data_IF_090893734862
#
_entry.id   IF_090893734862
#
_cell.length_a   1.000
_cell.length_b   1.000
_cell.length_c   1.000
_cell.angle_alpha   90.00
_cell.angle_beta   90.00
_cell.angle_gamma   90.00
#
_symmetry.space_group_name_H-M   'P 1'
#
loop_
_entity.id
_entity.type
_entity.pdbx_description
1 polymer ?
#
# COMPACT_ATOMS: atom_id res chain seq x y z
N UNK A 1 -9.67 -27.20 -7.19
CA UNK A 1 -10.33 -26.06 -8.16
C UNK A 1 -11.53 -26.29 -9.41
N UNK A 2 -10.97 -26.18 -9.85
CA UNK A 2 -12.24 -26.44 -11.51
C UNK A 2 -12.92 -27.35 -11.68
N UNK A 3 -13.03 -28.41 -10.55
CA UNK A 3 -14.32 -29.66 -10.70
C UNK A 3 -15.15 -28.78 -9.34
N UNK A 4 -14.72 -28.09 -8.54
CA UNK A 4 -15.65 -27.48 -7.41
C UNK A 4 -16.00 -26.08 -7.64
N UNK A 5 -15.71 -25.38 -8.50
CA UNK A 5 -16.53 -24.62 -8.98
C UNK A 5 -17.79 -24.92 -9.46
N UNK A 6 -18.83 -25.38 -9.58
CA UNK A 6 -20.21 -25.84 -9.97
C UNK A 6 -20.43 -25.73 -8.97
N UNK A 7 -20.46 -25.81 -7.22
CA UNK A 7 -20.87 -25.97 -6.14
C UNK A 7 -21.03 -24.61 -5.26
N UNK A 8 -20.36 -23.19 -6.35
CA UNK A 8 -20.29 -22.22 -5.48
C UNK A 8 -22.00 -21.29 -5.95
N UNK A 9 -23.01 -21.39 -4.88
CA UNK A 9 -23.77 -20.86 -4.78
C UNK A 9 -23.90 -19.18 -5.18
N UNK A 10 -22.60 -18.77 -4.96
CA UNK A 10 -22.37 -17.07 -5.57
C UNK A 10 -22.10 -17.01 -6.77
N UNK A 11 -21.79 -17.99 -7.47
CA UNK A 11 -21.42 -17.76 -8.87
C UNK A 11 -22.73 -17.82 -9.83
N UNK A 12 -23.87 -18.95 -9.28
CA UNK A 12 -24.95 -18.78 -9.76
C UNK A 12 -25.79 -17.41 -9.68
N UNK A 13 -25.58 -16.58 -8.34
CA UNK A 13 -25.94 -15.63 -8.34
C UNK A 13 -25.70 -14.35 -8.62
N UNK A 14 -24.24 -14.42 -9.41
CA UNK A 14 -23.69 -13.85 -10.13
C UNK A 14 -23.84 -13.79 -11.41
N UNK A 15 -23.82 -15.18 -11.93
CA UNK A 15 -24.48 -14.66 -13.02
C UNK A 15 -25.73 -14.86 -13.48
N UNK A 16 -27.24 -14.93 -12.19
CA UNK A 16 -28.25 -14.93 -12.34
C UNK A 16 -28.71 -13.18 -12.27
N UNK A 17 -27.70 -12.76 -12.09
CA UNK A 17 -28.06 -11.06 -11.97
C UNK A 17 -28.64 -10.37 -10.82
N UNK A 18 -28.76 -11.51 -9.74
CA UNK A 18 -29.72 -11.43 -8.21
C UNK A 18 -28.72 -10.57 -7.48
N UNK A 19 -27.36 -10.08 -7.74
CA UNK A 19 -26.30 -8.99 -7.10
C UNK A 19 -26.23 -8.45 -8.13
N UNK A 20 -26.31 -6.84 -7.61
CA UNK A 20 -25.94 -5.79 -8.30
C UNK A 20 -24.14 -5.85 -8.34
N UNK A 21 -23.73 -6.54 -9.45
CA UNK A 21 -22.05 -6.04 -9.99
C UNK A 21 -21.83 -6.40 -11.17
N UNK A 22 -20.90 -5.31 -11.91
CA UNK A 22 -20.01 -4.65 -12.80
C UNK A 22 -19.51 -6.05 -13.68
N UNK A 23 -19.59 -7.30 -13.35
CA UNK A 23 -18.87 -8.47 -13.67
C UNK A 23 -19.82 -8.78 -15.03
N UNK A 24 -18.73 -8.98 -15.98
CA UNK A 24 -19.10 -9.56 -17.03
C UNK A 24 -18.40 -11.01 -17.33
N UNK A 25 -19.16 -11.95 -16.62
CA UNK A 25 -18.65 -13.62 -16.88
C UNK A 25 -18.83 -14.72 -17.74
N UNK A 26 -17.59 -14.49 -19.01
CA UNK A 26 -18.14 -15.87 -19.67
C UNK A 26 -17.54 -17.35 -19.64
N UNK A 27 -17.80 -18.38 -20.13
CA UNK A 27 -17.41 -19.57 -19.73
C UNK A 27 -15.99 -19.75 -20.60
N UNK A 28 -15.10 -19.71 -20.52
CA UNK A 28 -13.91 -20.39 -20.93
C UNK A 28 -13.45 -21.53 -20.63
N UNK A 29 -13.64 -22.86 -21.95
CA UNK A 29 -13.01 -24.47 -21.81
C UNK A 29 -11.40 -24.43 -21.38
N UNK A 30 -10.73 -24.91 -20.29
CA UNK A 30 -9.63 -24.96 -20.32
C UNK A 30 -9.64 -26.40 -20.29
N UNK A 31 -8.69 -26.99 -20.62
CA UNK A 31 -7.66 -28.70 -21.09
C UNK A 31 -8.75 -29.65 -21.66
N UNK A 32 -7.99 -30.74 -21.61
CA UNK A 32 -8.93 -31.83 -22.52
C UNK A 32 -8.66 -33.27 -21.13
N UNK A 33 -9.95 -33.56 -20.92
CA UNK A 33 -11.34 -33.40 -21.37
C UNK A 33 -11.59 -31.73 -20.85
N UNK A 34 -12.60 -31.26 -21.66
CA UNK A 34 -12.83 -29.48 -20.74
C UNK A 34 -13.50 -29.44 -20.12
N UNK A 35 -12.60 -28.72 -18.73
CA UNK A 35 -12.88 -27.86 -17.79
C UNK A 35 -13.34 -26.37 -17.82
N UNK A 36 -14.67 -25.68 -17.54
CA UNK A 36 -15.21 -24.60 -17.98
C UNK A 36 -14.75 -23.72 -16.71
N UNK A 37 -14.09 -22.93 -16.66
CA UNK A 37 -13.98 -21.40 -16.09
C UNK A 37 -14.64 -20.52 -16.18
N UNK A 38 -15.06 -19.87 -15.35
CA UNK A 38 -15.85 -18.76 -15.39
C UNK A 38 -15.16 -17.72 -15.44
N UNK A 39 -14.84 -16.44 -16.51
CA UNK A 39 -13.65 -15.75 -16.62
C UNK A 39 -14.78 -13.98 -16.67
N UNK A 40 -14.00 -13.10 -15.89
CA UNK A 40 -14.21 -12.03 -16.06
C UNK A 40 -13.50 -11.27 -17.37
N UNK A 41 -14.40 -10.78 -18.19
CA UNK A 41 -13.97 -10.10 -19.54
C UNK A 41 -13.56 -8.33 -19.56
N UNK A 42 -14.52 -8.25 -18.49
CA UNK A 42 -14.81 -6.37 -18.83
C UNK A 42 -13.64 -5.25 -18.39
N UNK A 43 -12.23 -5.50 -18.37
CA UNK A 43 -11.02 -5.10 -18.49
C UNK A 43 -10.03 -5.19 -19.12
N UNK A 44 -10.23 -5.54 -20.33
CA UNK A 44 -9.59 -6.12 -21.07
C UNK A 44 -8.69 -6.78 -21.18
N UNK A 45 -8.91 -7.63 -19.80
CA UNK A 45 -7.57 -8.56 -19.06
C UNK A 45 -9.21 -9.78 -18.70
N UNK A 46 -8.44 -10.71 -18.93
CA UNK A 46 -8.82 -12.29 -18.79
C UNK A 46 -8.99 -12.74 -17.41
N UNK A 47 -9.83 -12.67 -16.21
CA UNK A 47 -9.77 -12.55 -14.64
C UNK A 47 -10.43 -13.62 -13.95
N UNK A 48 -9.62 -14.73 -14.52
CA UNK A 48 -10.51 -16.03 -13.40
C UNK A 48 -11.46 -16.24 -11.82
N UNK A 49 -12.90 -16.23 -12.63
CA UNK A 49 -13.76 -16.23 -11.29
C UNK A 49 -12.96 -16.89 -10.41
N UNK A 50 -13.03 -16.80 -8.75
CA UNK A 50 -12.64 -17.52 -7.68
C UNK A 50 -13.96 -17.62 -7.00
N UNK A 51 -14.02 -19.16 -6.82
CA UNK A 51 -15.22 -19.58 -5.53
C UNK A 51 -14.04 -19.27 -4.13
N UNK A 52 -15.37 -18.89 -3.08
CA UNK A 52 -14.71 -18.47 -1.91
C UNK A 52 -14.03 -19.23 -1.04
N UNK A 53 -14.54 -20.58 -1.37
CA UNK A 53 -13.05 -21.71 -0.30
C UNK A 53 -12.16 -21.64 -0.67
N UNK A 54 -11.44 -20.95 -2.44
CA UNK A 54 -10.14 -20.93 -2.46
C UNK A 54 -9.83 -19.48 -2.16
N UNK A 55 -10.11 -18.28 -2.23
CA UNK A 55 -9.87 -16.93 -1.98
C UNK A 55 -8.99 -16.87 -1.07
N UNK A 56 -8.71 -17.24 -0.10
CA UNK A 56 -7.75 -17.22 1.31
C UNK A 56 -6.28 -18.07 0.94
N UNK A 57 -6.71 -19.01 0.09
CA UNK A 57 -5.31 -19.69 -0.21
C UNK A 57 -4.56 -19.06 -1.95
N UNK A 58 -5.59 -18.89 -2.23
CA UNK A 58 -4.72 -17.94 -3.42
C UNK A 58 -4.49 -16.42 -3.17
N UNK A 59 -4.90 -16.30 -2.33
CA UNK A 59 -4.11 -14.56 -1.42
C UNK A 59 -2.91 -14.64 -0.78
N UNK A 60 -3.36 -16.08 -0.32
CA UNK A 60 -1.55 -16.49 0.83
C UNK A 60 -0.56 -16.97 -0.46
N UNK A 61 -0.94 -17.53 -1.12
CA UNK A 61 -0.21 -17.94 -2.41
C UNK A 61 0.73 -16.61 -2.86
N UNK A 62 -0.07 -15.82 -3.69
CA UNK A 62 0.70 -14.27 -3.71
C UNK A 62 1.33 -13.34 -2.60
N UNK A 63 1.01 -13.32 -2.11
CA UNK A 63 1.02 -12.45 -0.65
C UNK A 63 2.32 -13.05 0.06
N UNK A 64 2.34 -14.42 -0.06
CA UNK A 64 3.63 -15.18 0.55
C UNK A 64 5.33 -14.42 -0.03
N UNK A 65 4.83 -14.69 -1.70
CA UNK A 65 6.23 -14.42 -2.64
C UNK A 65 7.28 -13.11 -1.95
N UNK A 66 6.53 -11.76 -1.49
CA UNK A 66 7.28 -10.85 -1.11
C UNK A 66 6.84 -9.86 0.11
N UNK A 67 5.52 -10.57 0.67
CA UNK A 67 4.76 -9.36 1.98
C UNK A 67 4.48 -8.66 1.30
N UNK A 68 3.88 -8.11 0.07
CA UNK A 68 3.92 -6.34 -0.38
C UNK A 68 2.35 -5.81 0.29
N UNK A 69 2.48 -4.70 0.40
CA UNK A 69 1.70 -4.03 1.10
C UNK A 69 0.40 -3.69 0.32
N UNK A 70 -0.56 -3.57 0.97
CA UNK A 70 -2.16 -3.58 0.94
C UNK A 70 -2.17 -3.57 -0.35
N UNK A 71 -1.84 -1.79 -1.30
CA UNK A 71 -2.26 -1.31 -2.53
C UNK A 71 -1.29 -2.61 -3.67
N UNK A 72 -0.01 -3.34 -3.04
CA UNK A 72 0.32 -3.71 -4.02
C UNK A 72 -0.18 -5.55 -4.33
N UNK A 73 -0.43 -5.75 -3.34
CA UNK A 73 -1.36 -7.24 -2.88
C UNK A 73 -2.37 -7.26 -3.83
N UNK A 74 -3.44 -6.07 -3.96
CA UNK A 74 -4.77 -5.40 -4.54
C UNK A 74 -4.26 -5.71 -5.89
N UNK A 75 -3.72 -5.22 -6.65
CA UNK A 75 -2.51 -5.15 -7.90
C UNK A 75 -2.61 -6.67 -8.65
N UNK A 76 -1.67 -7.64 -7.41
CA UNK A 76 -1.21 -8.45 -8.01
C UNK A 76 -2.14 -9.93 -8.23
N UNK A 77 -3.46 -9.75 -7.16
CA UNK A 77 -4.53 -10.43 -7.25
C UNK A 77 -5.49 -10.11 -8.64
N UNK A 78 -5.63 -8.91 -8.81
CA UNK A 78 -6.81 -8.04 -9.63
C UNK A 78 -6.25 -8.62 -11.07
N UNK A 79 -4.78 -8.80 -11.34
CA UNK A 79 -4.57 -8.88 -12.83
C UNK A 79 -5.61 -10.25 -13.04
N UNK A 80 -5.37 -11.40 -12.54
CA UNK A 80 -5.63 -12.69 -12.37
C UNK A 80 -6.91 -13.60 -12.34
N UNK A 81 -7.36 -12.60 -11.31
CA UNK A 81 -8.48 -12.92 -10.38
C UNK A 81 -9.59 -12.37 -10.29
N UNK A 82 -10.88 -12.50 -10.28
CA UNK A 82 -11.91 -11.38 -9.49
C UNK A 82 -13.09 -12.55 -8.50
N UNK A 83 -13.54 -11.37 -7.91
CA UNK A 83 -14.98 -12.43 -7.24
C UNK A 83 -15.19 -11.07 -6.32
N UNK A 84 -16.98 -11.04 -5.78
CA UNK A 84 -17.32 -10.51 -5.28
C UNK A 84 -17.07 -9.71 -3.82
N UNK A 85 -16.63 -8.73 -3.56
CA UNK A 85 -15.97 -7.50 -2.46
C UNK A 85 -14.26 -8.25 -2.35
N UNK A 86 -13.39 -8.51 -3.37
CA UNK A 86 -12.38 -8.80 -3.30
C UNK A 86 -11.69 -7.82 -2.72
N UNK A 87 -11.72 -6.63 -3.12
CA UNK A 87 -11.22 -5.00 -2.68
C UNK A 87 -11.17 -5.47 -0.74
N UNK A 88 -12.19 -6.02 -0.48
CA UNK A 88 -12.18 -5.85 1.13
C UNK A 88 -11.62 -6.53 1.54
N UNK A 89 -11.95 -7.82 1.01
CA UNK A 89 -10.86 -9.24 1.60
C UNK A 89 -9.64 -9.07 1.62
N UNK A 90 -9.14 -8.90 0.38
CA UNK A 90 -7.45 -8.57 0.22
C UNK A 90 -7.14 -7.38 1.27
N UNK A 91 -7.76 -6.22 1.21
CA UNK A 91 -7.03 -4.88 2.40
C UNK A 91 -7.41 -5.87 3.63
N UNK A 92 -7.99 -6.41 4.08
CA UNK A 92 -8.20 -7.36 5.44
C UNK A 92 -7.50 -8.30 5.39
N UNK A 93 -6.88 -8.98 4.77
CA UNK A 93 -5.79 -10.13 5.02
C UNK A 93 -4.58 -9.30 4.92
N UNK A 94 -4.20 -8.49 3.99
CA UNK A 94 -2.58 -7.96 3.95
C UNK A 94 -2.39 -7.02 5.29
N UNK A 95 -4.05 -6.50 5.79
CA UNK A 95 -3.50 -5.11 6.77
C UNK A 95 -3.37 -6.37 8.46
N UNK A 96 -3.90 -7.65 8.27
CA UNK A 96 -3.86 -8.51 9.53
C UNK A 96 -2.52 -9.53 9.34
N UNK A 97 -2.18 -9.37 8.29
CA UNK A 97 -0.76 -10.23 8.35
C UNK A 97 0.20 -9.98 9.63
N UNK A 98 0.54 -10.74 10.15
CA UNK A 98 1.66 -10.72 11.48
C UNK A 98 3.14 -10.74 10.92
N UNK A 99 3.51 -10.95 9.99
CA UNK A 99 4.57 -11.37 9.77
C UNK A 99 4.84 -9.84 8.85
N UNK A 100 4.06 -9.00 8.34
CA UNK A 100 3.94 -7.47 7.54
C UNK A 100 3.89 -6.66 8.94
N UNK A 101 3.23 -6.65 10.02
CA UNK A 101 2.99 -6.29 11.04
C UNK A 101 4.19 -6.25 11.82
N UNK A 102 4.80 -7.41 12.21
CA UNK A 102 6.11 -7.14 12.93
C UNK A 102 7.28 -7.00 12.03
N UNK A 103 7.09 -6.96 10.81
CA UNK A 103 8.52 -6.02 9.75
C UNK A 103 8.43 -4.40 9.77
N UNK A 104 7.01 -3.88 9.69
CA UNK A 104 6.99 -2.75 9.53
C UNK A 104 6.88 -2.29 11.01
N UNK A 105 7.58 -1.87 11.81
CA UNK A 105 8.10 -1.53 13.15
C UNK A 105 7.51 -0.08 13.19
N UNK A 106 6.53 0.20 13.55
CA UNK A 106 5.45 1.81 13.76
C UNK A 106 5.84 2.03 14.95
N UNK A 107 7.00 1.87 15.45
CA UNK A 107 7.34 2.56 17.17
C UNK A 107 7.69 3.58 16.53
N UNK A 108 7.45 4.78 16.23
CA UNK A 108 8.17 6.10 16.53
C UNK A 108 7.97 6.30 18.00
N UNK A 109 9.15 6.44 18.46
CA UNK A 109 9.15 6.73 19.94
C UNK A 109 8.65 8.38 19.99
N UNK A 110 7.37 8.69 20.11
CA UNK A 110 6.67 10.04 20.70
C UNK A 110 7.50 10.26 21.78
N UNK A 111 8.82 11.13 21.60
CA UNK A 111 9.45 11.56 22.72
C UNK A 111 8.53 13.23 23.02
N UNK A 112 8.72 13.48 23.75
CA UNK A 112 7.74 14.53 24.37
C UNK A 112 8.82 15.69 23.49
N UNK A 113 8.24 16.40 23.18
CA UNK A 113 9.11 17.65 22.44
C UNK A 113 9.61 18.72 23.37
N UNK A 114 10.70 18.66 23.76
CA UNK A 114 11.32 18.69 24.86
C UNK A 114 11.63 20.63 23.92
N UNK A 115 11.68 21.82 24.64
CA UNK A 115 11.91 23.11 24.61
C UNK A 115 13.48 22.99 24.88
N UNK A 116 14.32 23.27 23.46
CA UNK A 116 15.44 24.15 23.62
C UNK A 116 15.41 25.48 24.59
N UNK A 117 16.78 25.51 25.49
CA UNK A 117 17.07 26.47 26.13
C UNK A 117 17.90 27.35 25.11
N UNK A 118 17.41 29.07 24.78
CA UNK A 118 18.41 29.79 23.93
C UNK A 118 19.62 30.01 24.17
N UNK A 119 20.48 29.70 23.38
CA UNK A 119 21.45 30.17 23.65
C UNK A 119 21.92 31.54 23.91
N UNK A 120 23.05 31.86 25.47
CA UNK A 120 23.43 32.87 25.71
C UNK A 120 24.38 33.93 25.10
N UNK A 121 25.02 32.92 24.10
CA UNK A 121 26.27 32.88 23.64
C UNK A 121 26.36 32.77 22.09
N UNK A 122 26.82 33.98 21.35
CA UNK A 122 26.88 32.92 19.70
C UNK A 122 28.08 31.69 20.23
N UNK A 123 27.81 30.73 19.16
CA UNK A 123 28.03 29.42 18.43
C UNK A 123 27.38 28.51 20.14
N UNK A 124 27.03 28.65 20.99
CA UNK A 124 27.19 27.86 22.37
C UNK A 124 26.77 26.76 21.89
N UNK A 125 25.33 26.55 20.85
CA UNK A 125 24.77 25.36 20.36
C UNK A 125 24.73 25.10 18.85
N UNK A 126 25.42 24.20 17.94
CA UNK A 126 25.33 24.01 16.67
C UNK A 126 24.83 22.84 16.30
N UNK A 127 23.21 23.01 15.58
CA UNK A 127 22.83 22.11 15.23
C UNK A 127 23.25 21.32 13.77
N UNK A 128 24.10 20.45 13.70
CA UNK A 128 24.59 20.29 12.49
C UNK A 128 23.46 18.76 12.14
N UNK A 129 23.21 18.47 10.48
CA UNK A 129 21.98 17.90 9.71
C UNK A 129 22.77 16.63 9.20
N UNK A 130 23.39 16.14 9.06
CA UNK A 130 24.04 15.51 7.90
C UNK A 130 22.74 14.30 6.81
N UNK A 131 23.01 15.40 5.61
CA UNK A 131 21.53 14.87 4.88
C UNK A 131 22.90 13.45 3.62
N UNK A 132 22.42 12.30 3.79
CA UNK A 132 23.48 11.67 3.28
C UNK A 132 22.26 11.38 1.90
N UNK A 133 23.07 11.93 0.57
CA UNK A 133 22.56 11.48 -0.83
C UNK A 133 24.13 10.59 -1.21
N UNK A 134 24.16 9.57 -1.82
CA UNK A 134 25.21 8.97 -1.65
C UNK A 134 26.19 9.66 -2.89
N UNK A 135 27.40 9.65 -2.55
CA UNK A 135 28.42 9.55 -3.34
C UNK A 135 28.31 11.03 -3.96
N UNK A 136 29.25 11.83 -2.95
CA UNK A 136 30.57 12.84 -2.85
C UNK A 136 29.95 13.76 -1.78
N UNK A 137 31.86 13.87 -1.56
CA UNK A 137 31.80 14.24 -0.20
C UNK A 137 31.90 15.71 -0.34
N UNK A 138 30.89 16.51 -0.28
CA UNK A 138 30.96 18.12 -0.13
C UNK A 138 30.24 18.18 1.60
N UNK A 139 30.68 18.51 2.73
CA UNK A 139 29.92 19.13 3.95
C UNK A 139 28.94 20.31 3.20
N UNK A 140 27.75 21.12 3.61
CA UNK A 140 27.45 22.06 3.34
C UNK A 140 27.40 22.20 4.88
N UNK A 141 28.02 23.49 5.60
CA UNK A 141 26.92 23.91 6.82
C UNK A 141 26.49 24.65 6.24
N UNK A 142 24.82 25.10 6.76
CA UNK A 142 24.24 25.95 6.80
C UNK A 142 23.94 26.54 8.05
N UNK A 143 24.90 27.81 7.91
CA UNK A 143 25.05 28.16 9.67
C UNK A 143 23.79 29.05 9.48
N UNK A 144 21.98 28.66 9.97
CA UNK A 144 21.29 29.63 9.90
C UNK A 144 21.27 31.26 10.92
N UNK A 145 21.76 32.42 10.96
CA UNK A 145 21.88 33.23 11.35
C UNK A 145 20.18 33.65 12.64
N UNK A 146 20.44 32.99 13.21
CA UNK A 146 19.14 33.33 14.58
C UNK A 146 19.35 35.30 14.38
N UNK A 147 18.86 35.79 14.18
CA UNK A 147 18.69 37.40 13.91
C UNK A 147 17.44 37.79 15.06
N UNK A 148 18.18 37.91 16.13
CA UNK A 148 17.68 38.94 16.90
C UNK A 148 17.64 40.18 17.10
N UNK A 149 15.77 40.39 16.75
CA UNK A 149 15.46 41.53 16.83
C UNK A 149 16.11 42.43 17.32
N UNK A 150 16.55 43.37 17.52
CA UNK A 150 18.09 44.44 18.72
C UNK A 150 16.26 45.49 18.28
N UNK A 151 15.84 45.84 19.30
CA UNK A 151 14.52 47.07 19.54
C UNK A 151 14.67 48.26 19.46
N UNK A 152 16.39 48.45 18.77
CA UNK A 152 16.76 50.39 18.84
C UNK A 152 17.29 50.52 17.03
N UNK A 153 15.88 50.85 16.20
CA UNK A 153 16.38 52.37 14.77
C UNK A 153 15.98 52.05 13.53
N UNK A 154 15.17 52.11 13.38
CA UNK A 154 14.60 52.05 11.75
C UNK A 154 14.84 52.83 11.36
N UNK A 155 15.78 52.77 10.38
CA UNK A 155 16.21 53.42 8.87
C UNK A 155 15.62 53.03 7.22
N UNK A 156 14.89 53.54 6.35
CA UNK A 156 14.02 53.26 5.67
C UNK A 156 14.84 53.06 4.11
N UNK A 157 14.56 51.63 4.08
CA UNK A 157 14.74 51.19 2.39
C UNK A 157 14.43 52.24 1.56
N UNK A 158 15.27 52.60 0.53
CA UNK A 158 15.11 53.23 -0.89
C UNK A 158 15.47 52.10 -1.68
N UNK A 159 14.27 51.55 -2.66
CA UNK A 159 14.93 50.89 -3.81
C UNK A 159 16.52 50.80 -4.55
#
# INVERSE_FOLDING_TARGET
MAREKLKDSQLHDTLAGSCPTSLELQPLPVEQPPVTLHCDVSMDLIRSFVPEMFRREIFNNLHALSHPGVRASLKMVAVRYVWPSMRQDVVLWASTCLQCQRAKVSRNTRNEIRRFELPSSHFEHVHITLWDSCLHQKVFVTALPVWTDSPSGRRPFHW
#
